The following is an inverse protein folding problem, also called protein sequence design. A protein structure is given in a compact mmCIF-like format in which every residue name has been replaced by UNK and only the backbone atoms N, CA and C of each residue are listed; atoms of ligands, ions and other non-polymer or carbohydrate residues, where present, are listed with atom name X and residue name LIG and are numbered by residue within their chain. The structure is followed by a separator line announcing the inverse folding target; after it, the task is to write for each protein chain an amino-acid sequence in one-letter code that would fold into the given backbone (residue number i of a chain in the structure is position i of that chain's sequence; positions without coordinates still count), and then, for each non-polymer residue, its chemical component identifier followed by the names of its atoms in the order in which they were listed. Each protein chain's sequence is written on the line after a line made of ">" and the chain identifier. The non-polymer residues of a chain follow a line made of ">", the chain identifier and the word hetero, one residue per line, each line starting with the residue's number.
data_IF_286779812471
#
_entry.id   IF_286779812471
#
_cell.length_a   1.000
_cell.length_b   1.000
_cell.length_c   1.000
_cell.angle_alpha   90.00
_cell.angle_beta   90.00
_cell.angle_gamma   90.00
#
_symmetry.space_group_name_H-M   'P 1'
#
loop_
_entity.id
_entity.type
_entity.pdbx_description
1 polymer ?
#
# COMPACT_ATOMS: atom_id res chain seq x y z
N UNK A 1 11.36 -15.70 5.86
CA UNK A 1 12.14 -14.46 5.44
C UNK A 1 11.05 -13.48 5.40
N UNK A 2 11.03 -12.30 6.24
CA UNK A 2 10.18 -11.10 6.32
C UNK A 2 10.34 -10.26 4.56
N UNK A 3 9.44 -9.93 3.71
CA UNK A 3 9.81 -8.97 2.66
C UNK A 3 9.44 -7.95 2.66
N UNK A 4 10.01 -6.85 2.25
CA UNK A 4 9.82 -5.25 2.26
C UNK A 4 9.77 -4.95 1.00
N UNK A 5 8.38 -3.72 1.01
CA UNK A 5 8.67 -2.80 -0.11
C UNK A 5 8.01 -1.63 0.29
N UNK A 6 8.49 -0.58 -0.75
CA UNK A 6 8.38 0.88 -0.62
C UNK A 6 8.19 1.61 -1.95
N UNK A 7 6.56 2.10 -1.98
CA UNK A 7 6.23 2.48 -3.46
C UNK A 7 5.93 4.20 -3.08
N UNK A 8 6.56 5.02 -4.17
CA UNK A 8 5.90 6.72 -4.05
C UNK A 8 4.88 6.80 -5.11
N UNK A 9 4.19 7.94 -5.37
CA UNK A 9 3.55 8.44 -5.68
C UNK A 9 3.40 9.75 -5.56
N UNK A 10 3.18 10.33 -6.47
CA UNK A 10 2.67 11.90 -7.11
C UNK A 10 1.83 12.61 -5.78
N UNK A 11 0.71 11.64 -5.19
CA UNK A 11 -0.11 11.82 -4.34
C UNK A 11 -0.66 10.79 -3.49
N UNK A 12 -1.27 11.03 -2.23
CA UNK A 12 -2.12 10.24 -2.00
C UNK A 12 -3.16 10.60 -0.88
N UNK A 13 -4.01 11.32 -1.76
CA UNK A 13 -5.12 12.13 -1.13
C UNK A 13 -6.54 11.44 -0.33
N UNK A 14 -7.02 10.61 -1.82
CA UNK A 14 -8.04 9.85 -2.14
C UNK A 14 -8.35 9.45 -0.55
N UNK A 15 -9.31 9.39 0.41
CA UNK A 15 -9.95 8.85 1.12
C UNK A 15 -10.37 6.99 0.88
N UNK A 16 -10.73 7.12 -0.09
CA UNK A 16 -11.10 5.88 -0.49
C UNK A 16 -10.04 5.01 -0.97
N UNK A 17 -8.79 5.34 -1.73
CA UNK A 17 -7.56 4.91 -1.96
C UNK A 17 -6.69 4.42 -0.45
N UNK A 18 -7.07 5.58 0.72
CA UNK A 18 -6.51 5.12 2.14
C UNK A 18 -7.38 4.01 2.98
N UNK A 19 -8.61 4.13 2.49
CA UNK A 19 -9.81 3.09 3.00
C UNK A 19 -9.36 1.50 2.53
N UNK A 20 -8.81 1.48 1.41
CA UNK A 20 -9.20 0.16 0.46
C UNK A 20 -7.66 -0.07 1.05
N UNK A 21 -6.33 0.71 1.48
CA UNK A 21 -5.47 -0.45 1.73
C UNK A 21 -5.19 -0.62 3.22
N UNK A 22 -6.08 0.59 3.92
CA UNK A 22 -6.08 0.27 5.23
C UNK A 22 -6.95 -1.78 5.27
N UNK A 23 -7.82 -1.82 4.48
CA UNK A 23 -9.33 -3.02 4.36
C UNK A 23 -7.97 -4.28 4.10
N UNK A 24 -7.29 -4.16 2.58
CA UNK A 24 -6.33 -4.72 2.60
C UNK A 24 -5.22 -4.98 3.59
N UNK A 25 -4.65 -4.17 4.35
CA UNK A 25 -3.62 -4.84 4.99
C UNK A 25 -3.37 -5.65 6.40
N UNK A 26 -5.27 -5.65 6.35
CA UNK A 26 -6.17 -6.62 7.57
C UNK A 26 -5.76 -7.55 6.82
N UNK A 27 -7.12 -7.75 5.90
CA UNK A 27 -6.81 -9.15 4.82
C UNK A 27 -5.51 -9.58 5.11
N UNK A 28 -4.78 -9.32 4.25
CA UNK A 28 -3.49 -9.87 3.89
C UNK A 28 -2.19 -10.05 4.67
N UNK A 29 -2.60 -9.70 6.42
CA UNK A 29 -1.88 -9.93 7.19
C UNK A 29 -0.83 -8.73 7.28
N UNK A 30 -0.68 -7.39 6.31
CA UNK A 30 0.73 -6.72 5.90
C UNK A 30 0.58 -5.70 6.92
N UNK A 31 2.16 -5.37 7.11
CA UNK A 31 2.10 -4.17 8.24
C UNK A 31 3.02 -2.95 7.77
N UNK A 32 2.86 -1.99 8.05
CA UNK A 32 3.88 -0.55 7.81
C UNK A 32 2.69 0.53 7.27
N UNK A 33 3.39 1.39 6.79
CA UNK A 33 2.61 2.89 7.25
C UNK A 33 2.65 3.56 5.93
N UNK A 34 1.74 4.48 5.56
CA UNK A 34 1.34 5.20 4.31
C UNK A 34 1.72 6.81 4.58
N UNK A 35 2.96 7.41 4.08
CA UNK A 35 3.10 8.71 4.44
C UNK A 35 2.05 9.86 3.48
N UNK A 36 0.54 10.33 3.59
CA UNK A 36 -0.58 10.85 3.00
C UNK A 36 0.37 12.26 2.68
N UNK A 37 -0.10 12.67 1.42
CA UNK A 37 0.24 14.37 1.09
C UNK A 37 1.07 14.28 -0.36
N UNK A 38 1.83 15.33 -0.54
CA UNK A 38 2.16 15.75 -2.23
C UNK A 38 3.94 15.24 -1.31
N UNK A 39 4.67 14.93 -2.36
CA UNK A 39 4.48 13.72 -2.30
C UNK A 39 3.83 12.47 -1.40
N UNK A 40 3.73 11.39 -1.46
CA UNK A 40 3.28 9.91 -0.88
C UNK A 40 4.29 8.85 -0.77
N UNK A 41 4.22 8.47 -0.18
CA UNK A 41 5.37 7.46 0.08
C UNK A 41 4.61 6.01 1.27
N UNK A 42 4.40 4.58 0.73
CA UNK A 42 3.54 3.63 1.14
C UNK A 42 4.87 2.75 1.39
N UNK A 43 5.04 1.58 2.72
CA UNK A 43 6.37 0.94 3.61
C UNK A 43 5.28 -0.61 3.48
N UNK A 44 5.34 -1.35 2.99
CA UNK A 44 4.82 -2.64 3.81
C UNK A 44 5.94 -3.83 4.01
N UNK A 45 5.81 -4.51 5.02
CA UNK A 45 6.84 -5.76 5.40
C UNK A 45 5.29 -7.23 4.75
N UNK A 46 6.06 -8.59 5.11
CA UNK A 46 5.21 -9.25 5.17
C UNK A 46 5.77 -10.62 4.53
N UNK A 47 4.95 -11.64 4.10
CA UNK A 47 5.59 -13.05 3.36
C UNK A 47 5.53 -12.52 2.21
N UNK A 48 6.11 -13.24 1.32
CA UNK A 48 5.90 -12.49 -0.12
C UNK A 48 4.98 -12.66 -0.85
N UNK A 49 4.54 -13.55 -0.69
CA UNK A 49 2.77 -13.69 -1.62
C UNK A 49 1.90 -12.50 -1.23
N UNK A 50 1.45 -12.29 0.25
CA UNK A 50 0.87 -11.20 0.56
C UNK A 50 1.18 -9.86 0.35
N UNK A 51 2.36 -9.51 0.27
CA UNK A 51 3.32 -8.24 -0.56
C UNK A 51 2.92 -8.03 -2.09
N UNK A 52 3.03 -9.49 -2.56
CA UNK A 52 2.87 -9.02 -3.95
C UNK A 52 1.56 -8.99 -4.21
N UNK A 53 0.31 -9.58 -3.60
CA UNK A 53 -1.01 -9.21 -3.71
C UNK A 53 -1.26 -8.04 -3.31
N UNK A 54 -0.75 -7.16 -2.03
CA UNK A 54 -0.88 -5.74 -1.42
C UNK A 54 -0.18 -4.88 -2.70
N UNK A 55 0.67 -5.17 -2.84
CA UNK A 55 1.27 -4.47 -4.05
C UNK A 55 0.56 -4.08 -5.55
N UNK A 56 -0.19 -5.22 -6.15
CA UNK A 56 -0.70 -6.10 -7.24
C UNK A 56 -2.05 -5.01 -6.73
N UNK A 57 -3.08 -5.42 -6.06
CA UNK A 57 -3.77 -4.64 -5.51
C UNK A 57 -4.01 -2.63 -5.29
N UNK A 58 -2.42 -2.35 -5.00
CA UNK A 58 -2.22 -0.82 -5.03
C UNK A 58 -2.08 -0.56 -6.64
N UNK A 59 -1.35 -0.76 -7.15
CA UNK A 59 -1.06 -0.97 -8.70
C UNK A 59 -2.41 -1.09 -9.22
N UNK A 60 -3.93 -1.58 -9.10
CA UNK A 60 -4.45 -1.43 -10.06
C UNK A 60 -5.43 -0.47 -9.95
N UNK A 61 -5.24 0.28 -8.47
CA UNK A 61 -6.20 1.42 -8.41
C UNK A 61 -6.09 2.79 -9.34
N UNK A 62 -7.01 3.56 -9.95
CA UNK A 62 -7.06 4.84 -10.62
C UNK A 62 -6.28 5.93 -10.13
N UNK A 63 -4.03 5.87 -10.68
CA UNK A 63 -3.50 6.53 -10.71
C UNK A 63 -4.00 7.71 -11.89
N UNK A 64 -4.55 9.16 -11.31
CA UNK A 64 -4.39 10.16 -12.05
C UNK A 64 -3.56 11.34 -11.56
#
# INVERSE_FOLDING_TARGET
>A
DRYHALLTSHHLISPTKRRNMQQWSAQLHVSGFAKVGYPSVIYCEGSQDQIEQFIANIKAMQWL
#
